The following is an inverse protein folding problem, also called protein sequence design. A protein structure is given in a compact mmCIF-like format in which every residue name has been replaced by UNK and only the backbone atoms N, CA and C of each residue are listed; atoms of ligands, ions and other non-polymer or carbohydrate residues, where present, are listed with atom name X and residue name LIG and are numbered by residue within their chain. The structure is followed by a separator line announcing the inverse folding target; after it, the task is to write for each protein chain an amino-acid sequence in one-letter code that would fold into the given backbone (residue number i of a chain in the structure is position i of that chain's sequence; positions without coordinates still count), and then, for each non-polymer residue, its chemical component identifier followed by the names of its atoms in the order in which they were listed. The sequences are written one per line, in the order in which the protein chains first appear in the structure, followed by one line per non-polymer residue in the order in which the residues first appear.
data_IF_134901110915
#
_entry.id   IF_134901110915
#
_cell.length_a   1.000
_cell.length_b   1.000
_cell.length_c   1.000
_cell.angle_alpha   90.00
_cell.angle_beta   90.00
_cell.angle_gamma   90.00
#
_symmetry.space_group_name_H-M   'P 1'
#
loop_
_entity.id
_entity.type
_entity.pdbx_description
1 polymer ?
#
# COMPACT_ATOMS: atom_id res chain seq x y z
N UNK A 1 -29.95 -2.60 40.75
CA UNK A 1 -29.64 -3.29 39.64
C UNK A 1 -29.64 -2.28 38.64
N UNK A 2 -30.39 -1.36 38.33
CA UNK A 2 -30.30 -0.90 37.09
C UNK A 2 -28.75 0.35 37.08
N UNK A 3 -27.80 0.64 38.30
CA UNK A 3 -27.05 0.95 38.32
C UNK A 3 -26.11 -0.03 37.94
N UNK A 4 -26.13 -1.22 38.30
CA UNK A 4 -25.10 -2.49 37.74
C UNK A 4 -25.25 -2.86 36.26
N UNK A 5 -26.28 -3.02 35.59
CA UNK A 5 -26.58 -2.28 34.26
C UNK A 5 -26.15 -2.06 33.34
N UNK A 6 -26.17 -0.64 34.39
CA UNK A 6 -25.51 0.60 33.77
C UNK A 6 -24.04 0.44 33.58
N UNK A 7 -23.06 0.09 34.79
CA UNK A 7 -22.03 -0.26 34.67
C UNK A 7 -21.17 -1.39 33.59
N UNK A 8 -22.64 -2.25 33.66
CA UNK A 8 -21.79 -3.41 32.52
C UNK A 8 -22.12 -2.94 31.22
N UNK A 9 -23.07 -2.41 30.97
CA UNK A 9 -22.98 -1.60 30.14
C UNK A 9 -21.44 -0.69 29.14
N UNK A 10 -21.69 -0.02 29.90
CA UNK A 10 -20.11 1.01 30.07
C UNK A 10 -19.26 0.38 29.71
N UNK A 11 -19.36 -0.86 30.76
CA UNK A 11 -18.10 -1.74 29.81
C UNK A 11 -17.69 -2.68 28.97
N UNK A 12 -19.10 -2.89 28.27
CA UNK A 12 -19.23 -3.59 27.05
C UNK A 12 -18.71 -2.65 26.40
N UNK A 13 -19.30 -1.47 25.70
CA UNK A 13 -17.98 0.02 25.22
C UNK A 13 -17.15 -0.01 25.46
N UNK A 14 -16.29 0.05 26.52
CA UNK A 14 -15.28 0.10 26.65
C UNK A 14 -14.22 -1.03 25.88
N UNK A 15 -14.75 -2.27 26.09
CA UNK A 15 -13.94 -3.40 25.67
C UNK A 15 -14.09 -3.79 23.96
N UNK A 16 -15.07 -2.83 23.61
CA UNK A 16 -15.45 -2.91 21.91
C UNK A 16 -14.65 -2.00 21.45
N UNK A 17 -13.62 -0.81 22.06
CA UNK A 17 -13.22 -0.03 21.40
C UNK A 17 -11.68 -0.14 21.54
N UNK A 18 -11.03 -1.23 22.33
CA UNK A 18 -10.23 -1.24 22.28
C UNK A 18 -9.63 -2.51 21.44
N UNK A 19 -10.32 -2.90 20.85
CA UNK A 19 -9.95 -4.37 20.04
C UNK A 19 -9.75 -4.14 18.93
N UNK A 20 -10.20 -2.99 18.14
CA UNK A 20 -9.95 -2.44 16.74
C UNK A 20 -8.39 -1.95 16.31
N UNK A 21 -7.74 -1.80 17.36
CA UNK A 21 -6.45 -1.34 17.42
C UNK A 21 -5.08 -1.86 16.34
N UNK A 22 -5.48 -3.44 16.71
CA UNK A 22 -4.63 -4.63 16.37
C UNK A 22 -3.47 -4.18 15.09
N UNK A 23 -4.85 -4.46 13.84
CA UNK A 23 -3.98 -4.38 12.45
C UNK A 23 -2.99 -2.93 12.30
N UNK A 24 -4.15 -1.61 12.37
CA UNK A 24 -3.30 -0.48 12.06
C UNK A 24 -1.74 -0.50 13.05
N UNK A 25 -1.72 -1.52 14.40
CA UNK A 25 -0.38 -1.25 14.93
C UNK A 25 0.52 -2.61 14.26
N UNK A 26 -0.13 -3.91 13.92
CA UNK A 26 0.87 -4.50 13.14
C UNK A 26 1.43 -3.68 12.00
N UNK A 27 0.31 -2.89 10.84
CA UNK A 27 0.79 -2.26 9.44
C UNK A 27 1.94 -1.50 10.26
N UNK A 28 1.73 -0.35 11.50
CA UNK A 28 3.13 0.61 11.30
C UNK A 28 4.31 -0.07 11.88
N UNK A 29 4.06 -1.23 12.64
CA UNK A 29 5.53 -1.94 12.62
C UNK A 29 5.90 -2.50 12.29
N UNK A 30 5.29 -3.39 11.18
CA UNK A 30 5.80 -4.35 10.29
C UNK A 30 6.71 -3.50 9.22
N UNK A 31 7.46 -3.97 8.43
CA UNK A 31 7.92 -4.03 7.03
C UNK A 31 7.05 -4.68 6.35
N UNK A 32 6.08 -3.81 5.46
CA UNK A 32 5.23 -3.50 4.16
C UNK A 32 6.23 -4.40 3.42
N UNK A 33 6.41 -5.25 2.12
CA UNK A 33 6.91 -5.63 1.33
C UNK A 33 5.77 -6.16 0.39
N UNK A 34 5.47 -4.95 -0.79
CA UNK A 34 4.76 -5.72 -2.45
C UNK A 34 5.82 -6.05 -3.11
N UNK A 35 5.73 -7.48 -3.40
CA UNK A 35 6.48 -8.08 -4.15
C UNK A 35 6.49 -7.77 -5.70
N UNK A 36 5.02 -7.11 -6.40
CA UNK A 36 5.31 -6.94 -7.62
C UNK A 36 4.32 -5.86 -7.90
N UNK A 37 5.13 -4.96 -8.53
CA UNK A 37 4.20 -3.34 -8.93
C UNK A 37 4.54 -3.29 -10.33
N UNK A 38 3.43 -3.09 -11.29
CA UNK A 38 3.78 -3.19 -12.84
C UNK A 38 3.54 -1.26 -12.97
N UNK A 39 4.23 -0.77 -12.00
CA UNK A 39 4.25 0.90 -12.63
C UNK A 39 5.02 1.07 -13.50
N UNK A 40 6.36 0.81 -13.63
CA UNK A 40 7.56 0.95 -14.34
C UNK A 40 7.19 0.99 -15.78
N UNK A 41 6.06 0.08 -16.57
CA UNK A 41 5.76 -0.16 -17.94
C UNK A 41 5.04 1.46 -18.21
N UNK A 42 4.38 1.69 -17.32
CA UNK A 42 3.09 3.11 -17.29
C UNK A 42 4.22 4.10 -17.49
N UNK A 43 5.33 4.01 -16.34
CA UNK A 43 5.69 5.38 -16.35
C UNK A 43 6.23 5.91 -17.59
N UNK A 44 6.60 4.77 -18.78
CA UNK A 44 7.61 5.00 -19.48
C UNK A 44 6.27 5.02 -20.50
N UNK A 45 5.81 4.69 -20.92
CA UNK A 45 4.26 4.30 -22.15
C UNK A 45 3.85 5.51 -21.69
N UNK A 46 3.30 6.45 -20.76
CA UNK A 46 2.59 7.60 -20.14
C UNK A 46 3.67 8.71 -19.94
N UNK A 47 4.76 8.68 -19.75
CA UNK A 47 6.06 9.59 -19.06
C UNK A 47 5.52 10.46 -17.62
N UNK A 48 5.20 9.95 -17.36
CA UNK A 48 4.14 10.44 -15.68
C UNK A 48 5.63 10.21 -14.73
N UNK A 49 5.83 11.15 -13.76
CA UNK A 49 6.84 10.65 -12.88
C UNK A 49 5.75 10.51 -11.53
N UNK A 50 6.25 8.89 -11.13
CA UNK A 50 5.57 8.41 -9.81
C UNK A 50 6.36 9.08 -9.28
N UNK A 51 7.43 9.78 -8.96
CA UNK A 51 7.88 10.54 -7.49
C UNK A 51 6.92 11.60 -7.13
N UNK A 52 5.47 11.72 -8.15
CA UNK A 52 4.27 12.53 -7.89
C UNK A 52 3.48 11.93 -7.78
N UNK A 53 2.49 12.58 -7.01
CA UNK A 53 0.85 12.02 -7.22
C UNK A 53 0.35 11.98 -8.11
N UNK A 54 -0.23 11.36 -9.04
CA UNK A 54 -0.68 10.55 -10.18
C UNK A 54 -1.91 11.22 -9.79
N UNK A 55 -2.90 12.09 -11.04
CA UNK A 55 -4.51 12.24 -10.93
C UNK A 55 -5.12 10.38 -10.90
N UNK A 56 -4.46 9.66 -11.56
CA UNK A 56 -5.63 8.42 -11.95
C UNK A 56 -3.86 6.80 -12.08
N UNK A 57 -4.55 6.05 -11.60
CA UNK A 57 -3.47 4.88 -11.62
C UNK A 57 -3.75 4.43 -9.87
N UNK A 58 -2.83 3.09 -9.51
CA UNK A 58 -2.81 2.72 -7.85
C UNK A 58 -1.84 3.24 -7.50
N UNK A 59 -0.32 4.21 -8.09
CA UNK A 59 0.43 3.84 -7.44
C UNK A 59 1.09 4.63 -7.80
N UNK A 60 1.73 5.74 -6.64
CA UNK A 60 3.62 6.89 -6.80
C UNK A 60 3.59 6.52 -5.53
N UNK A 61 5.04 7.43 -5.86
CA UNK A 61 5.94 7.18 -3.83
C UNK A 61 4.91 8.03 -3.14
N UNK A 62 4.20 8.90 -3.19
CA UNK A 62 3.11 10.08 -2.24
C UNK A 62 2.43 9.31 -1.65
N UNK A 63 1.78 8.02 -2.77
CA UNK A 63 1.12 7.11 -1.53
C UNK A 63 1.42 6.13 -0.94
N UNK A 64 2.88 5.05 -1.65
CA UNK A 64 3.34 4.28 -1.13
C UNK A 64 3.46 4.72 0.49
N UNK A 65 4.43 6.12 0.28
CA UNK A 65 4.54 6.35 1.46
C UNK A 65 3.73 6.81 2.58
N UNK A 66 2.42 7.31 2.00
CA UNK A 66 1.43 7.39 3.21
C UNK A 66 0.79 6.52 3.53
N UNK A 67 0.74 5.03 2.53
CA UNK A 67 0.31 3.96 2.99
C UNK A 67 1.03 2.95 3.33
N UNK A 68 2.61 3.69 3.85
CA UNK A 68 3.30 2.72 4.88
C UNK A 68 3.68 1.88 4.22
N UNK A 69 4.43 1.82 3.19
CA UNK A 69 4.93 0.81 1.89
C UNK A 69 6.31 1.23 2.21
N UNK A 70 6.88 -0.19 2.68
CA UNK A 70 8.70 0.13 2.44
C UNK A 70 9.16 -0.18 1.65
N UNK A 71 8.82 -1.93 1.11
CA UNK A 71 9.71 -2.21 0.23
C UNK A 71 8.63 -2.50 -1.37
N UNK A 72 9.06 -2.32 -2.48
CA UNK A 72 8.46 -2.43 -3.33
C UNK A 72 9.22 -2.87 -4.75
N UNK A 73 8.94 -4.36 -4.66
CA UNK A 73 9.53 -4.67 -6.08
C UNK A 73 8.78 -4.84 -7.33
N UNK A 74 9.58 -3.85 -8.21
CA UNK A 74 8.82 -2.92 -9.49
C UNK A 74 9.19 -4.59 -10.51
N UNK A 75 8.15 -4.95 -11.19
CA UNK A 75 7.71 -5.89 -12.38
C UNK A 75 8.67 -5.24 -13.81
N UNK A 76 9.70 -6.04 -14.40
CA UNK A 76 10.13 -5.71 -15.32
C UNK A 76 9.39 -6.44 -16.65
N UNK A 77 8.33 -6.14 -17.31
CA UNK A 77 7.36 -6.83 -17.92
C UNK A 77 8.27 -6.60 -19.34
N UNK A 78 7.79 -8.05 -19.75
CA UNK A 78 8.17 -7.88 -21.50
C UNK A 78 7.23 -9.42 -21.91
N UNK A 79 6.90 -8.95 -23.15
CA UNK A 79 6.12 -10.12 -23.58
C UNK A 79 6.72 -11.05 -24.40
N UNK A 80 5.85 -12.06 -25.36
CA UNK A 80 6.81 -13.31 -25.79
C UNK A 80 7.09 -12.81 -26.73
N UNK A 81 6.38 -11.86 -27.39
CA UNK A 81 6.95 -11.26 -29.07
C UNK A 81 7.97 -11.01 -28.97
N UNK A 82 8.84 -10.16 -27.98
CA UNK A 82 9.48 -9.46 -28.16
C UNK A 82 9.37 -7.80 -27.14
N UNK A 83 10.31 -7.88 -26.24
CA UNK A 83 10.33 -6.53 -25.30
C UNK A 83 11.71 -6.32 -25.16
N UNK A 84 12.77 -7.02 -25.03
CA UNK A 84 14.30 -6.61 -24.95
C UNK A 84 14.69 -5.37 -24.21
N UNK A 85 14.22 -4.13 -25.39
CA UNK A 85 14.83 -3.15 -25.34
C UNK A 85 13.76 -2.30 -24.14
N UNK A 86 12.89 -2.71 -24.35
CA UNK A 86 11.68 -2.27 -22.93
C UNK A 86 12.39 -2.56 -21.85
N UNK A 87 12.50 -3.90 -21.49
CA UNK A 87 12.56 -4.59 -20.33
C UNK A 87 13.98 -3.72 -19.93
N UNK A 88 15.18 -3.46 -20.68
CA UNK A 88 16.24 -2.84 -20.01
C UNK A 88 16.04 -1.52 -20.08
N UNK A 89 15.04 -0.38 -20.46
CA UNK A 89 14.72 0.49 -20.29
C UNK A 89 13.84 0.59 -19.21
N UNK A 90 13.07 -0.28 -18.94
CA UNK A 90 12.32 -0.71 -17.08
C UNK A 90 13.72 -1.01 -16.11
N UNK A 91 14.04 -1.43 -16.43
CA UNK A 91 15.64 -1.54 -15.47
C UNK A 91 16.26 -0.08 -14.86
N UNK A 92 16.53 0.44 -15.72
CA UNK A 92 17.29 1.71 -16.01
C UNK A 92 16.13 3.34 -15.60
N UNK A 93 14.85 2.77 -15.90
CA UNK A 93 13.94 4.03 -15.16
C UNK A 93 13.54 4.18 -13.70
#
# INVERSE_FOLDING_TARGET
MKKLLFVCFLATIFNHAYAQNSATQIHETAIVVDTHGDIMFNQIKSGIDIGKLQQTGNFDLVRAKEGGLDVQVFSIWCDHLGGYPIANQQIDS
#
